data_IF_592870923381
#
_entry.id   IF_592870923381
#
_cell.length_a   1.000
_cell.length_b   1.000
_cell.length_c   1.000
_cell.angle_alpha   90.00
_cell.angle_beta   90.00
_cell.angle_gamma   90.00
#
_symmetry.space_group_name_H-M   'P 1'
#
loop_
_entity.id
_entity.type
_entity.pdbx_description
1 polymer ?
#
# COMPACT_ATOMS: atom_id res chain seq x y z
N UNK A 1 -7.11 -12.17 -5.18
CA UNK A 1 -7.01 -11.19 -5.33
C UNK A 1 -6.78 -10.19 -3.83
N UNK A 2 -6.53 -9.23 -4.87
CA UNK A 2 -6.10 -7.64 -4.03
C UNK A 2 -6.78 -7.05 -3.13
N UNK A 3 -8.39 -7.38 -4.04
CA UNK A 3 -9.77 -7.51 -3.12
C UNK A 3 -10.43 -7.99 -1.98
N UNK A 4 -9.89 -9.00 -2.24
CA UNK A 4 -9.75 -10.03 -1.06
C UNK A 4 -9.42 -10.00 0.04
N UNK A 5 -7.83 -9.55 0.11
CA UNK A 5 -6.47 -9.34 0.90
C UNK A 5 -7.47 -8.02 1.13
N UNK A 6 -7.91 -6.70 0.81
CA UNK A 6 -8.57 -5.54 1.80
C UNK A 6 -9.66 -5.96 2.74
N UNK A 7 -10.76 -6.83 2.22
CA UNK A 7 -11.64 -7.44 2.90
C UNK A 7 -10.97 -8.59 3.97
N UNK A 8 -10.07 -9.33 3.90
CA UNK A 8 -9.35 -9.97 5.16
C UNK A 8 -8.51 -8.69 6.02
N UNK A 9 -7.74 -8.11 5.43
CA UNK A 9 -7.56 -6.52 6.20
C UNK A 9 -8.32 -6.21 7.43
N UNK A 10 -9.70 -5.65 6.59
CA UNK A 10 -10.67 -5.23 7.39
C UNK A 10 -11.25 -5.92 8.20
N UNK A 11 -11.05 -7.51 8.02
CA UNK A 11 -11.58 -8.25 9.07
C UNK A 11 -10.37 -8.70 10.12
N UNK A 12 -8.87 -7.47 10.08
CA UNK A 12 -8.05 -7.97 10.85
C UNK A 12 -7.72 -9.80 10.87
N UNK A 13 -7.94 -10.23 9.83
CA UNK A 13 -6.81 -11.55 9.91
C UNK A 13 -5.63 -11.90 9.24
N UNK A 14 -5.54 -10.58 8.04
CA UNK A 14 -4.21 -10.38 7.79
C UNK A 14 -3.70 -8.87 8.09
N UNK A 15 -2.27 -9.00 7.94
CA UNK A 15 -1.66 -7.07 7.89
C UNK A 15 -0.77 -7.09 6.89
N UNK A 16 -0.75 -5.92 6.65
CA UNK A 16 0.31 -5.49 5.71
C UNK A 16 1.77 -4.56 6.60
N UNK A 17 2.63 -4.67 6.12
CA UNK A 17 3.72 -4.14 6.64
C UNK A 17 4.22 -2.86 6.46
N UNK A 18 4.01 -1.35 7.28
CA UNK A 18 3.95 0.15 7.41
C UNK A 18 4.86 0.77 6.32
N UNK A 19 4.75 1.44 5.50
CA UNK A 19 5.24 2.10 4.86
C UNK A 19 5.75 3.42 5.75
N UNK A 20 7.09 4.19 5.17
CA UNK A 20 7.42 5.58 5.67
C UNK A 20 7.90 6.34 4.50
N UNK A 21 8.37 7.36 5.40
CA UNK A 21 8.90 8.48 3.70
C UNK A 21 10.15 8.39 3.46
N UNK A 22 10.21 8.51 2.36
CA UNK A 22 11.58 7.87 1.50
C UNK A 22 11.63 9.19 0.28
N UNK A 23 12.44 9.34 -0.30
CA UNK A 23 13.66 10.14 -0.49
C UNK A 23 12.29 10.34 -2.28
N UNK A 24 12.80 8.74 -2.92
CA UNK A 24 11.89 8.69 -3.92
C UNK A 24 10.65 8.80 -4.31
N UNK A 25 9.44 8.49 -3.21
CA UNK A 25 8.25 8.20 -3.14
C UNK A 25 7.54 8.91 -2.45
N UNK A 26 7.97 10.22 -1.85
CA UNK A 26 7.31 11.13 -0.74
C UNK A 26 6.93 10.40 0.36
N UNK A 27 6.14 10.78 1.14
CA UNK A 27 5.54 10.79 2.29
C UNK A 27 4.58 8.82 2.32
N UNK A 28 4.55 7.96 2.64
CA UNK A 28 3.69 7.38 2.68
C UNK A 28 3.60 6.42 3.96
N UNK A 29 4.11 7.10 5.35
CA UNK A 29 3.94 7.33 6.94
C UNK A 29 2.55 6.40 7.51
N UNK A 30 1.19 6.98 6.77
CA UNK A 30 -0.05 6.64 7.22
C UNK A 30 -0.82 5.19 5.95
N UNK A 31 0.49 4.85 5.39
CA UNK A 31 -0.20 3.67 4.59
C UNK A 31 0.64 2.04 5.16
N UNK A 32 0.32 1.47 4.74
CA UNK A 32 0.65 -0.30 4.77
C UNK A 32 0.68 -0.65 2.67
N UNK A 33 2.10 -1.99 3.04
CA UNK A 33 2.12 -2.60 1.67
C UNK A 33 1.70 -4.14 2.34
N UNK A 34 0.79 -5.22 1.61
CA UNK A 34 0.05 -6.41 1.71
C UNK A 34 0.90 -6.80 -0.04
N UNK A 35 1.58 -8.25 0.26
CA UNK A 35 2.13 -9.00 -0.77
C UNK A 35 0.98 -9.92 -1.36
N UNK A 36 0.59 -10.03 -2.54
CA UNK A 36 -0.54 -10.67 -2.67
C UNK A 36 -0.52 -11.75 -4.06
N UNK A 37 0.48 -11.65 -4.93
CA UNK A 37 1.27 -12.35 -5.15
C UNK A 37 2.56 -13.46 -5.56
N UNK A 38 2.36 -14.13 -4.28
CA UNK A 38 3.41 -14.91 -3.92
C UNK A 38 4.03 -15.89 -5.07
N UNK A 39 3.39 -16.27 -6.25
CA UNK A 39 3.71 -17.36 -6.80
C UNK A 39 4.75 -17.22 -8.11
N UNK A 40 5.58 -16.04 -7.81
CA UNK A 40 6.65 -15.72 -9.12
C UNK A 40 7.78 -16.41 -8.50
N UNK A 41 8.64 -16.56 -9.15
CA UNK A 41 10.02 -16.91 -8.68
C UNK A 41 10.57 -15.69 -8.04
N UNK A 42 11.18 -15.58 -6.96
CA UNK A 42 11.79 -14.29 -6.43
C UNK A 42 10.28 -13.89 -5.59
N UNK A 43 10.92 -12.10 -5.29
CA UNK A 43 10.34 -11.02 -4.94
C UNK A 43 8.85 -11.07 -5.11
N UNK A 44 7.27 -11.08 -4.57
CA UNK A 44 6.11 -11.03 -4.72
C UNK A 44 6.40 -9.35 -5.52
N UNK A 45 5.30 -9.91 -7.23
CA UNK A 45 5.46 -8.89 -7.94
C UNK A 45 4.48 -7.58 -8.29
N UNK A 46 3.60 -7.93 -7.43
CA UNK A 46 2.55 -6.88 -6.94
C UNK A 46 2.47 -6.61 -5.59
N UNK A 47 1.65 -5.63 -5.40
CA UNK A 47 1.42 -4.91 -4.17
C UNK A 47 0.22 -4.39 -3.87
N UNK A 48 -0.72 -4.64 -2.68
CA UNK A 48 -1.66 -3.42 -2.36
C UNK A 48 -0.75 -2.33 -1.26
N UNK A 49 -1.10 -1.20 -2.03
CA UNK A 49 -1.04 -0.38 -0.94
C UNK A 49 -2.27 0.50 -0.20
N UNK A 50 -2.32 -0.05 1.01
CA UNK A 50 -3.95 0.45 1.77
C UNK A 50 -3.39 1.24 2.98
N UNK A 51 -4.60 2.39 3.23
CA UNK A 51 -4.14 2.68 4.90
C UNK A 51 -5.80 2.68 5.01
N UNK A 52 -5.67 3.01 6.80
CA UNK A 52 -6.60 3.31 7.55
C UNK A 52 -7.45 4.44 7.69
N UNK A 53 -8.35 4.98 7.35
CA UNK A 53 -9.22 5.88 7.43
C UNK A 53 -10.45 6.24 8.58
N UNK A 54 -10.29 7.44 9.48
CA UNK A 54 -9.72 8.33 9.25
C UNK A 54 -7.92 8.20 9.73
N UNK A 55 -7.48 7.31 10.47
CA UNK A 55 -6.29 6.37 10.72
C UNK A 55 -6.44 5.25 11.30
N UNK A 56 -5.20 4.81 11.77
CA UNK A 56 -5.28 3.48 12.03
C UNK A 56 -5.79 3.12 13.62
N UNK A 57 -6.36 4.15 14.57
CA UNK A 57 -6.77 4.07 15.84
C UNK A 57 -8.12 4.15 16.04
N UNK A 58 -8.46 4.77 14.93
CA UNK A 58 -9.96 5.35 15.23
C UNK A 58 -10.77 4.53 13.32
N UNK A 59 -10.08 3.77 12.98
CA UNK A 59 -10.05 3.14 11.64
C UNK A 59 -11.45 2.84 11.81
N UNK A 60 -12.37 3.63 10.23
CA UNK A 60 -13.45 2.84 10.12
C UNK A 60 -13.74 2.69 8.55
N UNK A 61 -12.56 2.21 7.89
CA UNK A 61 -12.55 2.06 6.83
C UNK A 61 -10.93 1.61 6.35
N UNK A 62 -11.36 0.84 5.48
CA UNK A 62 -9.72 0.28 4.45
C UNK A 62 -9.73 0.93 3.05
N UNK A 63 -8.62 1.99 2.74
CA UNK A 63 -8.78 2.54 1.47
C UNK A 63 -7.74 1.62 0.90
N UNK A 64 -7.99 1.52 -0.20
CA UNK A 64 -6.94 0.84 -1.24
C UNK A 64 -6.83 2.03 -2.00
N UNK A 65 -4.95 2.30 -1.58
CA UNK A 65 -4.64 3.54 -2.80
C UNK A 65 -4.07 3.03 -3.84
N UNK A 66 -3.88 2.39 -4.17
CA UNK A 66 -2.57 1.49 -4.88
C UNK A 66 -2.41 0.12 -5.19
N UNK A 67 -2.32 -0.68 -6.41
CA UNK A 67 -2.52 -2.08 -6.22
C UNK A 67 -1.69 -1.94 -8.23
N UNK A 68 -0.86 -2.88 -7.52
CA UNK A 68 0.47 -2.44 -9.01
C UNK A 68 1.57 -3.41 -9.13
N UNK A 69 2.80 -3.29 -9.60
CA UNK A 69 4.34 -4.23 -9.76
C UNK A 69 4.73 -2.64 -8.71
N UNK A 70 5.91 -3.55 -7.95
CA UNK A 70 7.01 -2.95 -7.45
C UNK A 70 7.84 -2.33 -8.11
N UNK A 71 8.13 -2.54 -9.75
CA UNK A 71 8.91 -2.37 -10.37
C UNK A 71 9.14 -0.96 -10.97
N UNK A 72 10.75 -0.30 -10.73
CA UNK A 72 11.07 0.69 -10.42
C UNK A 72 10.14 1.62 -9.67
N UNK A 73 9.73 0.92 -8.21
CA UNK A 73 8.83 1.96 -7.00
C UNK A 73 7.43 2.19 -7.62
N UNK A 74 7.15 1.53 -8.58
CA UNK A 74 5.90 1.96 -10.07
C UNK A 74 4.64 2.38 -8.37
N UNK A 75 4.60 1.30 -7.76
CA UNK A 75 3.10 0.99 -6.96
C UNK A 75 3.20 2.06 -6.21
N UNK A 76 4.60 2.79 -5.40
CA UNK A 76 4.48 3.50 -4.16
C UNK A 76 4.41 4.99 -5.40
N UNK A 77 4.73 4.98 -6.00
CA UNK A 77 4.72 6.54 -7.08
C UNK A 77 3.30 6.74 -7.11
N UNK A 78 2.42 5.76 -7.77
CA UNK A 78 1.19 5.68 -7.93
C UNK A 78 0.55 6.19 -6.53
N UNK A 79 0.79 5.76 -5.26
CA UNK A 79 0.34 5.77 -4.27
C UNK A 79 0.62 7.10 -3.90
N UNK A 80 1.49 7.85 -3.70
CA UNK A 80 2.30 9.11 -3.30
C UNK A 80 1.25 10.18 -4.32
N UNK A 81 1.55 9.83 -5.74
CA UNK A 81 0.86 11.31 -6.68
C UNK A 81 -1.07 10.68 -6.25
N UNK A 82 -1.94 9.96 -5.84
CA UNK A 82 -2.77 9.90 -5.77
C UNK A 82 -3.51 10.39 -4.62
N UNK A 83 -2.33 10.13 -3.36
CA UNK A 83 -2.78 10.89 -1.78
C UNK A 83 -2.12 12.85 -2.33
N UNK A 84 -1.54 13.22 -3.42
CA UNK A 84 -0.99 14.65 -3.35
C UNK A 84 0.59 14.86 -2.89
N UNK A 85 1.24 13.51 -2.78
CA UNK A 85 2.13 13.58 -1.98
C UNK A 85 3.52 13.60 -2.78
N UNK A 86 3.67 13.65 -3.77
CA UNK A 86 4.85 13.39 -5.13
C UNK A 86 6.16 14.52 -3.84
N UNK A 87 7.54 13.73 -4.10
CA UNK A 87 8.23 14.41 -3.76
C UNK A 87 8.32 15.96 -5.19
N UNK A 88 8.96 16.89 -4.53
CA UNK A 88 9.25 18.24 -5.19
C UNK A 88 10.52 17.85 -5.95
N UNK A 89 10.27 17.97 -7.15
CA UNK A 89 11.80 18.11 -8.28
C UNK A 89 12.64 18.66 -7.81
#
# INVERSE_FOLDING_TARGET
MALDMLAFIRDGRVHGEPLGQHVKTGDLSDCYKFYFDPQGAGKPRYRLVYRYTPNEIEAIAVEAVAVGERSGLDVYLTAAERLGRTPEN
#
